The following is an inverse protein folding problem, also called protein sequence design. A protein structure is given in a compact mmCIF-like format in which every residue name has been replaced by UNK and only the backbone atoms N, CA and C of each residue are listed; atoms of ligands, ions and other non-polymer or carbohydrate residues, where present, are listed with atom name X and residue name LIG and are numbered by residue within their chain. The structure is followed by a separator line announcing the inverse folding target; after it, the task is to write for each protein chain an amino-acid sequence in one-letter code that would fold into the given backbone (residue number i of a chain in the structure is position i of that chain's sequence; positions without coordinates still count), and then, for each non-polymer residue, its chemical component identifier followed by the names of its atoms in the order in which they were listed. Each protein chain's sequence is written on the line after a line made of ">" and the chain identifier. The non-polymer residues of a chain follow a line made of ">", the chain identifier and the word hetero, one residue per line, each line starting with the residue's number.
data_IF_688910450442
#
_entry.id   IF_688910450442
#
_cell.length_a   1.000
_cell.length_b   1.000
_cell.length_c   1.000
_cell.angle_alpha   90.00
_cell.angle_beta   90.00
_cell.angle_gamma   90.00
#
_symmetry.space_group_name_H-M   'P 1'
#
loop_
_entity.id
_entity.type
_entity.pdbx_description
1 polymer ?
#
# COMPACT_ATOMS: atom_id res chain seq x y z
N UNK A 1 -28.20 -17.84 -10.54
CA UNK A 1 -27.54 -18.62 -9.94
C UNK A 1 -27.65 -18.31 -8.19
N UNK A 2 -27.38 -19.91 -7.23
CA UNK A 2 -27.40 -19.37 -5.96
C UNK A 2 -26.20 -19.81 -5.66
N UNK A 3 -25.64 -19.69 -4.03
CA UNK A 3 -25.11 -20.34 -3.45
C UNK A 3 -25.80 -20.89 -2.07
N UNK A 4 -25.59 -22.04 -1.96
CA UNK A 4 -26.46 -22.47 -0.40
C UNK A 4 -25.17 -22.75 0.13
N UNK A 5 -25.17 -22.18 1.78
CA UNK A 5 -24.54 -22.76 2.89
C UNK A 5 -25.14 -22.88 4.12
N UNK A 6 -24.83 -24.19 4.47
CA UNK A 6 -25.49 -25.36 5.04
C UNK A 6 -24.34 -24.97 6.52
N UNK A 7 -24.98 -24.52 7.60
CA UNK A 7 -24.08 -24.83 8.76
C UNK A 7 -24.37 -25.98 9.97
N UNK A 8 -24.22 -26.51 10.27
CA UNK A 8 -24.32 -27.81 11.63
C UNK A 8 -24.08 -27.72 12.56
N UNK A 9 -24.62 -27.41 13.75
CA UNK A 9 -23.75 -27.90 15.36
C UNK A 9 -23.34 -29.35 15.37
N UNK A 10 -23.14 -29.33 16.88
CA UNK A 10 -22.82 -30.90 17.40
C UNK A 10 -24.05 -31.23 17.11
N UNK A 11 -25.30 -30.61 17.68
CA UNK A 11 -26.32 -31.34 17.98
C UNK A 11 -27.47 -31.53 17.38
N UNK A 12 -26.77 -31.21 16.07
CA UNK A 12 -27.45 -31.42 14.56
C UNK A 12 -28.48 -30.33 13.96
N UNK A 13 -28.56 -29.10 14.88
CA UNK A 13 -29.27 -27.69 14.16
C UNK A 13 -28.88 -27.46 13.25
N UNK A 14 -29.35 -27.04 12.03
CA UNK A 14 -28.51 -26.51 11.07
C UNK A 14 -29.46 -25.12 10.68
N UNK A 15 -28.31 -24.64 9.66
CA UNK A 15 -29.23 -22.99 9.32
C UNK A 15 -28.17 -22.99 8.28
N UNK A 16 -29.29 -22.66 7.24
CA UNK A 16 -29.04 -22.24 5.65
C UNK A 16 -29.33 -21.35 4.85
N UNK A 17 -28.01 -20.64 4.44
CA UNK A 17 -28.21 -19.37 4.58
C UNK A 17 -27.93 -19.57 2.42
N UNK A 18 -29.04 -18.91 1.95
CA UNK A 18 -29.06 -18.57 0.34
C UNK A 18 -28.62 -16.82 -0.01
N UNK A 19 -27.50 -17.49 -0.53
CA UNK A 19 -26.87 -16.09 -1.53
C UNK A 19 -27.10 -16.39 -2.67
N UNK A 20 -28.29 -14.97 -2.98
CA UNK A 20 -28.19 -15.33 -5.12
C UNK A 20 -26.75 -14.00 -5.17
N UNK A 21 -26.71 -14.78 -6.75
CA UNK A 21 -25.90 -14.19 -7.30
C UNK A 21 -26.40 -13.62 -8.63
N UNK A 22 -26.89 -12.28 -8.39
CA UNK A 22 -26.68 -11.27 -9.41
C UNK A 22 -25.08 -11.09 -10.39
N UNK A 23 -25.62 -11.91 -11.77
CA UNK A 23 -24.82 -11.71 -12.84
C UNK A 23 -25.29 -10.63 -13.83
N UNK A 24 -24.93 -9.01 -13.23
CA UNK A 24 -24.99 -8.21 -14.31
C UNK A 24 -23.59 -7.88 -14.60
N UNK A 25 -23.43 -8.41 -15.80
CA UNK A 25 -22.49 -8.41 -16.77
C UNK A 25 -22.97 -7.04 -17.96
N UNK A 26 -23.14 -5.63 -17.38
CA UNK A 26 -23.17 -4.78 -18.17
C UNK A 26 -21.55 -4.73 -19.55
N UNK A 27 -21.78 -5.18 -20.71
CA UNK A 27 -20.94 -5.43 -21.29
C UNK A 27 -20.62 -3.40 -22.11
N UNK A 28 -19.84 -2.70 -21.16
CA UNK A 28 -19.70 -1.76 -21.57
C UNK A 28 -18.50 -1.93 -23.26
N UNK A 29 -19.12 -1.68 -24.37
CA UNK A 29 -18.18 -1.52 -25.36
C UNK A 29 -17.13 -0.03 -25.08
N UNK A 30 -16.24 -1.49 -24.78
CA UNK A 30 -14.71 -0.35 -24.70
C UNK A 30 -14.44 0.53 -26.23
N UNK A 31 -13.87 1.07 -26.58
CA UNK A 31 -12.89 1.96 -27.97
C UNK A 31 -12.47 0.81 -27.87
N UNK A 32 -11.52 0.91 -29.13
CA UNK A 32 -10.61 -0.18 -29.59
C UNK A 32 -9.13 0.53 -29.22
N UNK A 33 -8.09 0.66 -28.56
CA UNK A 33 -7.22 0.80 -28.27
C UNK A 33 -6.24 0.56 -28.90
N UNK A 34 -5.08 0.62 -30.33
CA UNK A 34 -4.71 -0.02 -30.45
C UNK A 34 -3.49 -0.26 -29.83
N UNK A 35 -3.23 0.21 -28.91
CA UNK A 35 -2.05 -0.52 -27.74
C UNK A 35 -2.03 -1.39 -27.05
N UNK A 36 -3.63 -1.96 -27.01
CA UNK A 36 -3.93 -3.79 -25.88
C UNK A 36 -3.60 -4.55 -26.60
N UNK A 37 -2.76 -5.07 -26.09
CA UNK A 37 -2.25 -6.57 -25.97
C UNK A 37 -3.23 -7.25 -24.81
N UNK A 38 -3.99 -8.25 -25.69
CA UNK A 38 -4.99 -9.35 -24.86
C UNK A 38 -4.66 -10.64 -24.86
N UNK A 39 -4.55 -11.04 -23.33
CA UNK A 39 -4.74 -12.38 -23.10
C UNK A 39 -5.34 -12.91 -22.42
N UNK A 40 -6.10 -13.82 -22.78
CA UNK A 40 -7.21 -14.81 -22.74
C UNK A 40 -6.67 -16.15 -22.80
N UNK A 41 -5.94 -16.63 -21.03
CA UNK A 41 -5.43 -18.05 -21.15
C UNK A 41 -5.97 -18.50 -20.15
N UNK A 42 -5.83 -20.20 -20.39
CA UNK A 42 -6.36 -21.22 -19.13
C UNK A 42 -4.83 -21.20 -18.87
N UNK A 43 -4.79 -20.81 -17.56
CA UNK A 43 -3.61 -21.50 -16.77
C UNK A 43 -4.03 -22.66 -16.23
N UNK A 44 -3.04 -23.52 -16.01
CA UNK A 44 -3.30 -24.71 -15.60
C UNK A 44 -2.43 -24.43 -14.41
N UNK A 45 -2.71 -24.97 -12.84
CA UNK A 45 -2.34 -25.22 -11.61
C UNK A 45 -1.01 -25.73 -11.40
N UNK A 46 -0.87 -26.61 -12.49
CA UNK A 46 0.56 -27.71 -11.98
C UNK A 46 1.77 -26.94 -12.97
N UNK A 47 1.69 -25.82 -13.83
CA UNK A 47 2.85 -24.97 -14.19
C UNK A 47 2.73 -23.53 -14.02
N UNK A 48 4.48 -23.58 -14.46
CA UNK A 48 5.19 -21.97 -14.13
C UNK A 48 4.46 -21.45 -15.48
N UNK A 49 4.25 -19.81 -15.58
CA UNK A 49 4.23 -19.61 -16.55
C UNK A 49 4.93 -18.08 -16.51
N UNK A 50 5.07 -17.37 -17.73
CA UNK A 50 5.57 -16.29 -17.88
C UNK A 50 5.01 -15.52 -18.89
N UNK A 51 4.63 -14.62 -18.77
CA UNK A 51 3.96 -13.12 -19.23
C UNK A 51 5.08 -12.24 -20.24
N UNK A 52 5.38 -12.18 -21.38
CA UNK A 52 6.03 -11.00 -21.62
C UNK A 52 5.52 -9.96 -22.51
N UNK A 53 5.44 -8.99 -22.01
CA UNK A 53 4.74 -7.93 -22.71
C UNK A 53 6.01 -6.88 -22.73
N UNK A 54 5.74 -5.64 -24.25
CA UNK A 54 6.39 -4.62 -24.30
C UNK A 54 7.07 -3.98 -22.95
N UNK A 55 6.48 -3.60 -21.73
CA UNK A 55 6.63 -2.60 -21.30
C UNK A 55 6.36 -3.58 -19.67
N UNK A 56 6.29 -4.67 -19.55
CA UNK A 56 5.92 -5.85 -18.13
C UNK A 56 6.21 -6.80 -18.53
N UNK A 57 6.61 -7.64 -17.30
CA UNK A 57 6.43 -9.00 -17.30
C UNK A 57 5.54 -9.62 -16.04
N UNK A 58 4.80 -10.90 -16.04
CA UNK A 58 4.23 -11.67 -14.93
C UNK A 58 4.82 -12.54 -15.58
N UNK A 59 4.87 -13.10 -13.76
CA UNK A 59 5.70 -14.60 -13.32
C UNK A 59 3.95 -14.88 -12.98
N UNK A 60 3.80 -16.21 -13.15
CA UNK A 60 2.72 -16.91 -12.06
C UNK A 60 3.55 -18.30 -11.74
N UNK A 61 4.00 -18.57 -10.76
CA UNK A 61 4.33 -19.90 -10.50
C UNK A 61 3.16 -21.02 -10.06
N UNK A 62 3.82 -22.04 -10.44
CA UNK A 62 3.03 -23.50 -10.45
C UNK A 62 2.62 -23.48 -8.57
N UNK A 63 0.86 -24.14 -8.51
CA UNK A 63 0.13 -23.73 -7.84
C UNK A 63 -0.04 -22.69 -6.88
N UNK A 64 -0.08 -21.35 -7.68
CA UNK A 64 -0.63 -20.29 -7.51
C UNK A 64 -2.24 -20.25 -7.42
N UNK A 65 -2.50 -20.75 -7.96
CA UNK A 65 -4.24 -21.13 -8.12
C UNK A 65 -4.65 -22.35 -7.20
N UNK A 66 -5.94 -22.76 -6.58
CA UNK A 66 -6.34 -24.21 -6.33
C UNK A 66 -6.75 -25.30 -7.06
N UNK A 67 -6.73 -24.48 -8.69
CA UNK A 67 -7.71 -25.71 -9.68
C UNK A 67 -6.55 -24.72 -10.89
N UNK A 68 -7.12 -25.14 -12.21
CA UNK A 68 -6.70 -24.28 -13.34
C UNK A 68 -7.93 -23.08 -13.48
N UNK A 69 -7.58 -22.27 -13.74
CA UNK A 69 -8.14 -20.41 -13.74
C UNK A 69 -8.35 -20.24 -15.37
N UNK A 70 -9.05 -19.17 -15.42
CA UNK A 70 -9.26 -18.61 -17.05
C UNK A 70 -8.74 -17.03 -16.28
N UNK A 71 -7.89 -16.71 -16.81
CA UNK A 71 -7.26 -15.22 -16.81
C UNK A 71 -6.84 -14.34 -17.99
N UNK A 72 -7.84 -12.90 -17.82
CA UNK A 72 -7.63 -12.05 -18.64
C UNK A 72 -6.98 -11.13 -18.25
N UNK A 73 -5.41 -10.61 -19.28
CA UNK A 73 -4.34 -10.05 -18.97
C UNK A 73 -4.56 -9.03 -20.04
N UNK A 74 -4.67 -7.77 -19.42
CA UNK A 74 -4.69 -6.15 -20.25
C UNK A 74 -3.62 -5.75 -19.91
N UNK A 75 -2.50 -5.65 -21.50
CA UNK A 75 -1.43 -4.38 -21.19
C UNK A 75 -1.25 -3.43 -22.33
N UNK A 76 -1.42 -2.31 -20.96
CA UNK A 76 -1.09 -1.15 -21.58
C UNK A 76 -0.13 -0.01 -21.47
N UNK A 77 0.09 0.57 -22.22
CA UNK A 77 1.11 1.42 -22.24
C UNK A 77 2.12 1.85 -20.70
N UNK A 78 0.98 2.46 -19.88
CA UNK A 78 1.43 2.35 -18.32
C UNK A 78 0.33 1.76 -17.31
N UNK A 79 -0.10 1.15 -17.58
CA UNK A 79 -0.90 -0.22 -16.63
C UNK A 79 -0.67 -1.48 -17.29
N UNK A 80 -1.08 -2.34 -16.08
CA UNK A 80 -1.84 -3.72 -16.30
C UNK A 80 -2.74 -4.00 -15.34
N UNK A 81 -3.75 -5.01 -16.26
CA UNK A 81 -4.77 -5.16 -15.75
C UNK A 81 -4.66 -6.27 -15.57
N UNK A 82 -5.21 -7.66 -14.12
CA UNK A 82 -5.25 -8.71 -14.58
C UNK A 82 -6.53 -9.29 -14.22
N UNK A 83 -7.63 -9.85 -14.53
CA UNK A 83 -9.13 -9.88 -14.51
C UNK A 83 -9.37 -11.33 -14.17
N UNK A 84 -9.49 -11.51 -12.86
CA UNK A 84 -10.02 -12.64 -12.40
C UNK A 84 -10.82 -12.26 -10.93
N UNK A 85 -11.82 -11.35 -10.81
CA UNK A 85 -12.28 -11.03 -9.23
C UNK A 85 -12.40 -12.23 -7.91
N UNK A 86 -12.80 -13.41 -8.56
CA UNK A 86 -12.79 -14.52 -7.61
C UNK A 86 -12.11 -15.49 -7.67
N UNK A 87 -11.01 -15.02 -7.58
CA UNK A 87 -9.99 -16.59 -7.74
C UNK A 87 -8.71 -15.75 -6.72
N UNK A 88 -8.64 -16.47 -5.36
CA UNK A 88 -7.90 -16.23 -4.60
C UNK A 88 -6.08 -16.98 -5.20
N UNK A 89 -5.24 -16.20 -4.79
CA UNK A 89 -3.56 -16.68 -4.93
C UNK A 89 -3.81 -17.09 -4.25
N UNK A 90 -2.90 -18.62 -3.59
CA UNK A 90 -2.04 -19.15 -2.72
C UNK A 90 -0.95 -19.02 -2.79
N UNK A 91 -0.08 -18.64 -3.91
CA UNK A 91 0.91 -17.96 -3.76
C UNK A 91 1.33 -16.76 -4.72
N UNK A 92 2.42 -15.84 -4.81
CA UNK A 92 2.99 -14.54 -4.85
C UNK A 92 3.01 -15.09 -6.54
N UNK A 93 2.36 -13.70 -7.47
CA UNK A 93 2.69 -13.88 -8.59
C UNK A 93 3.76 -12.59 -8.57
N UNK A 94 4.20 -12.46 -9.33
CA UNK A 94 5.56 -11.27 -9.44
C UNK A 94 4.95 -10.32 -11.05
N UNK A 95 5.28 -9.80 -10.66
CA UNK A 95 4.78 -8.42 -11.88
C UNK A 95 6.36 -7.19 -11.87
N UNK A 96 6.83 -6.96 -13.09
CA UNK A 96 8.35 -6.39 -13.16
C UNK A 96 7.44 -5.57 -14.16
N UNK A 97 7.52 -4.46 -13.72
CA UNK A 97 6.65 -3.20 -14.79
C UNK A 97 7.74 -2.31 -15.17
N UNK A 98 8.00 -1.43 -16.41
CA UNK A 98 9.12 -0.66 -16.93
C UNK A 98 8.00 1.22 -16.66
N UNK A 99 9.14 2.07 -16.09
CA UNK A 99 8.64 2.97 -15.78
C UNK A 99 9.42 3.63 -16.96
N UNK A 100 8.33 4.24 -17.67
CA UNK A 100 8.71 5.02 -19.19
C UNK A 100 8.39 6.44 -18.70
N UNK A 101 8.10 6.48 -17.40
CA UNK A 101 8.19 8.64 -17.24
C UNK A 101 9.28 8.64 -16.47
N UNK A 102 9.94 7.91 -15.93
CA UNK A 102 11.35 8.19 -15.05
C UNK A 102 10.77 9.80 -14.11
N UNK A 103 9.64 10.30 -13.90
CA UNK A 103 9.64 10.90 -12.66
C UNK A 103 10.22 10.70 -11.58
N UNK A 104 10.72 11.82 -10.56
CA UNK A 104 10.91 11.72 -9.15
C UNK A 104 9.71 11.32 -8.99
N UNK A 105 9.38 10.63 -7.76
CA UNK A 105 8.49 10.15 -6.77
C UNK A 105 7.25 9.26 -7.51
N UNK A 106 7.91 8.57 -8.43
CA UNK A 106 6.62 7.50 -9.56
C UNK A 106 7.40 6.34 -8.63
N UNK A 107 5.92 5.11 -8.47
CA UNK A 107 5.41 4.13 -8.01
C UNK A 107 4.42 3.89 -8.91
N UNK A 108 4.59 2.50 -8.43
CA UNK A 108 3.03 1.20 -8.62
C UNK A 108 2.40 1.57 -8.07
N UNK A 109 1.08 2.01 -8.29
CA UNK A 109 -0.35 1.92 -7.85
C UNK A 109 -0.92 0.50 -8.00
N UNK A 110 -1.75 0.51 -7.34
CA UNK A 110 -2.65 -0.39 -7.47
C UNK A 110 -4.37 -0.47 -6.98
N UNK A 111 -4.75 -0.66 -7.89
CA UNK A 111 -6.90 -0.72 -8.06
C UNK A 111 -7.38 -1.76 -8.04
N UNK A 112 -8.36 -2.44 -6.97
CA UNK A 112 -8.92 -3.50 -6.63
C UNK A 112 -9.90 -3.49 -7.61
N UNK A 113 -10.85 -4.42 -7.54
CA UNK A 113 -12.17 -4.63 -8.28
C UNK A 113 -13.20 -3.64 -8.00
N UNK A 114 -13.11 -3.12 -6.63
CA UNK A 114 -13.79 -1.80 -6.20
C UNK A 114 -13.75 -0.61 -6.64
N UNK A 115 -12.42 -0.56 -7.48
CA UNK A 115 -12.39 0.78 -7.45
C UNK A 115 -11.46 1.58 -6.83
N UNK A 116 -10.84 0.92 -5.29
CA UNK A 116 -10.20 1.59 -4.16
C UNK A 116 -8.62 1.52 -4.65
N UNK A 117 -8.03 3.03 -4.67
CA UNK A 117 -6.45 2.31 -5.10
C UNK A 117 -5.64 2.53 -3.66
N UNK A 118 -4.69 2.24 -4.16
CA UNK A 118 -3.36 1.97 -2.73
C UNK A 118 -2.19 2.16 -3.85
N UNK A 119 -0.52 1.82 -2.42
CA UNK A 119 0.37 1.89 -2.89
C UNK A 119 0.66 0.67 -3.10
N UNK A 120 1.31 0.15 -4.55
CA UNK A 120 1.99 -1.00 -4.39
C UNK A 120 3.18 -1.31 -3.85
N UNK A 121 4.14 -0.90 -4.95
CA UNK A 121 5.80 -0.55 -4.91
C UNK A 121 6.39 0.59 -5.33
N UNK A 122 7.36 0.69 -4.77
CA UNK A 122 8.63 1.84 -5.17
C UNK A 122 9.12 1.69 -6.03
N UNK A 123 9.99 2.63 -6.91
CA UNK A 123 10.76 2.22 -7.57
C UNK A 123 12.18 1.75 -7.25
N UNK A 124 12.88 0.07 -7.43
CA UNK A 124 13.80 -0.12 -7.30
C UNK A 124 15.17 0.68 -7.64
N UNK A 125 15.57 0.83 -6.68
CA UNK A 125 16.93 2.04 -6.99
C UNK A 125 18.15 1.31 -7.95
N UNK A 126 18.12 2.74 -8.86
CA UNK A 126 19.04 2.22 -10.00
C UNK A 126 18.41 1.71 -10.95
N UNK A 127 17.34 1.24 -11.19
CA UNK A 127 16.43 0.32 -12.30
C UNK A 127 15.26 1.40 -12.34
N UNK A 128 15.01 1.45 -13.85
CA UNK A 128 13.57 2.00 -14.27
C UNK A 128 12.28 1.09 -14.51
N UNK A 129 12.57 0.02 -13.61
CA UNK A 129 11.16 -1.12 -13.10
C UNK A 129 10.78 -0.89 -11.92
N UNK A 130 9.55 -1.14 -11.40
CA UNK A 130 9.32 -1.98 -10.29
C UNK A 130 8.99 -3.20 -10.13
N UNK A 131 9.74 -3.68 -9.37
CA UNK A 131 9.40 -5.36 -8.70
C UNK A 131 8.06 -5.48 -8.06
N UNK A 132 7.13 -6.18 -7.87
CA UNK A 132 6.33 -6.49 -7.24
C UNK A 132 6.11 -7.68 -7.52
N UNK A 133 5.81 -8.00 -5.98
CA UNK A 133 4.99 -9.67 -5.42
C UNK A 133 3.90 -9.48 -4.79
N UNK A 134 3.22 -9.99 -5.34
CA UNK A 134 1.53 -9.66 -4.82
C UNK A 134 0.54 -11.05 -4.93
N UNK A 135 -0.29 -11.07 -4.08
CA UNK A 135 -1.51 -11.95 -4.03
C UNK A 135 -2.99 -11.51 -4.27
N UNK A 136 -2.80 -10.25 -5.72
CA UNK A 136 -3.84 -9.38 -5.50
C UNK A 136 -4.07 -9.54 -6.76
N UNK A 137 -4.88 -9.94 -7.68
CA UNK A 137 -5.78 -9.59 -8.76
C UNK A 137 -6.54 -7.93 -9.01
N UNK A 138 -6.01 -7.18 -10.00
CA UNK A 138 -6.92 -5.87 -10.67
C UNK A 138 -5.82 -5.27 -11.60
N UNK A 139 -5.51 -4.04 -11.21
CA UNK A 139 -5.38 -2.78 -11.69
C UNK A 139 -4.46 -2.44 -11.46
N UNK A 140 -2.75 -2.52 -12.20
CA UNK A 140 -1.32 -1.85 -11.49
C UNK A 140 -0.80 -1.14 -12.47
N UNK A 141 -0.68 0.34 -11.83
CA UNK A 141 -0.24 1.69 -13.20
C UNK A 141 0.82 2.81 -12.15
N UNK A 142 1.46 3.39 -12.93
CA UNK A 142 2.07 4.42 -12.87
C UNK A 142 1.61 5.55 -12.27
N UNK A 143 1.59 5.86 -11.45
CA UNK A 143 1.65 7.41 -10.69
C UNK A 143 3.00 7.86 -9.96
N UNK A 144 2.93 9.15 -9.83
CA UNK A 144 4.10 10.10 -9.23
C UNK A 144 2.95 10.71 -8.15
N UNK A 145 4.35 10.80 -7.30
CA UNK A 145 3.56 11.02 -5.78
C UNK A 145 5.03 12.49 -5.56
N UNK A 146 4.82 13.99 -5.67
CA UNK A 146 4.99 14.69 -5.16
C UNK A 146 5.11 16.07 -4.12
N UNK A 147 4.12 15.29 -3.25
CA UNK A 147 3.57 15.86 -2.19
C UNK A 147 4.23 15.32 -1.15
N UNK A 148 4.79 15.92 0.18
CA UNK A 148 5.68 15.89 0.85
C UNK A 148 4.69 15.41 2.04
N UNK A 149 5.15 14.18 3.03
CA UNK A 149 4.73 13.78 4.24
C UNK A 149 4.22 15.05 5.41
N UNK A 150 3.03 14.85 6.02
CA UNK A 150 2.55 16.03 7.34
C UNK A 150 3.48 16.06 8.52
N UNK A 151 3.80 16.75 8.71
CA UNK A 151 4.02 16.71 10.40
C UNK A 151 3.69 17.56 11.19
N UNK A 152 2.52 17.22 11.79
CA UNK A 152 1.88 18.29 12.93
C UNK A 152 1.79 17.89 13.96
N UNK A 153 1.66 19.05 15.29
CA UNK A 153 2.03 18.45 17.00
C UNK A 153 0.20 18.33 16.58
N UNK A 154 -0.41 17.15 17.96
CA UNK A 154 -0.96 17.19 18.40
C UNK A 154 -1.61 17.76 19.92
N UNK A 155 -0.64 17.38 21.05
CA UNK A 155 -1.22 17.93 22.26
C UNK A 155 -0.25 18.87 22.99
N UNK A 156 0.78 19.41 22.20
CA UNK A 156 1.30 21.33 22.84
C UNK A 156 1.11 22.00 21.34
N UNK A 157 1.86 22.74 21.34
CA UNK A 157 2.34 23.91 20.26
C UNK A 157 3.13 24.51 20.26
N UNK A 158 4.14 25.04 19.36
CA UNK A 158 5.64 25.39 19.64
C UNK A 158 5.56 26.63 20.64
N UNK A 159 6.56 26.21 21.32
CA UNK A 159 7.17 27.21 22.70
C UNK A 159 5.87 26.62 23.83
N UNK A 160 5.25 25.48 23.74
CA UNK A 160 4.79 25.46 25.54
C UNK A 160 5.69 24.85 26.09
N UNK A 161 4.69 25.13 27.07
CA UNK A 161 5.49 24.33 28.58
C UNK A 161 4.21 22.91 28.85
N UNK A 162 4.85 22.08 28.89
CA UNK A 162 5.16 20.39 28.49
C UNK A 162 5.35 19.64 30.14
N UNK A 163 5.61 20.11 31.30
CA UNK A 163 6.10 19.53 32.55
C UNK A 163 4.88 19.06 33.08
N UNK A 164 3.40 19.27 33.03
CA UNK A 164 2.45 18.35 33.31
C UNK A 164 1.77 17.67 32.23
N UNK A 165 2.63 16.96 30.96
CA UNK A 165 2.44 16.55 30.13
C UNK A 165 3.60 15.01 30.66
N UNK A 166 2.55 13.97 30.34
CA UNK A 166 3.14 12.79 30.26
C UNK A 166 3.87 12.24 29.19
N UNK A 167 3.52 12.98 27.94
CA UNK A 167 3.49 12.71 26.32
C UNK A 167 3.54 13.35 25.86
N UNK A 168 4.41 13.66 24.68
CA UNK A 168 4.86 14.41 23.47
C UNK A 168 3.81 13.67 22.38
N UNK A 169 3.19 14.10 21.23
CA UNK A 169 2.17 13.77 20.54
C UNK A 169 2.39 14.58 19.09
N UNK A 170 2.79 13.61 18.55
CA UNK A 170 2.21 14.21 16.26
C UNK A 170 1.80 13.47 15.80
N UNK A 171 0.82 14.21 14.94
CA UNK A 171 0.46 13.44 13.79
C UNK A 171 1.67 13.47 12.37
N UNK A 172 1.98 12.12 11.63
CA UNK A 172 2.71 12.25 10.72
C UNK A 172 1.57 11.46 9.49
N UNK A 173 1.51 11.84 8.33
CA UNK A 173 0.91 11.53 7.29
C UNK A 173 1.14 11.66 5.87
N UNK A 174 1.04 11.01 5.08
CA UNK A 174 1.12 10.73 3.88
C UNK A 174 0.25 9.92 3.18
N UNK A 175 -0.79 10.46 2.29
CA UNK A 175 -2.14 9.77 1.90
C UNK A 175 -1.74 9.47 0.88
N UNK A 176 -0.76 9.39 -0.13
CA UNK A 176 -0.69 8.92 -1.45
C UNK A 176 0.27 6.97 -1.55
N UNK A 177 1.59 7.56 -0.48
CA UNK A 177 2.71 6.21 -0.80
C UNK A 177 2.79 5.98 0.39
N UNK A 178 2.02 6.62 1.55
CA UNK A 178 2.35 6.46 3.47
C UNK A 178 3.74 6.33 3.92
N UNK A 179 3.85 6.67 4.99
CA UNK A 179 5.49 6.89 5.41
C UNK A 179 6.07 5.86 5.58
N UNK A 180 7.23 6.07 5.04
CA UNK A 180 8.38 4.60 4.88
C UNK A 180 9.60 5.19 6.33
N UNK A 181 9.83 5.91 6.70
CA UNK A 181 10.67 6.37 7.73
C UNK A 181 10.47 7.38 8.16
N UNK A 182 10.42 7.55 9.83
CA UNK A 182 10.75 8.83 10.60
C UNK A 182 12.06 9.01 11.47
N UNK A 183 12.38 9.89 11.83
CA UNK A 183 13.40 10.37 12.78
C UNK A 183 13.03 11.23 13.76
N UNK A 184 13.69 10.99 15.04
CA UNK A 184 13.38 12.09 15.89
C UNK A 184 14.48 12.56 16.86
N UNK A 185 15.00 13.70 17.07
CA UNK A 185 15.96 14.32 17.93
C UNK A 185 15.33 15.55 19.10
N UNK A 186 15.55 15.07 20.06
CA UNK A 186 15.51 16.33 21.29
C UNK A 186 17.42 16.46 21.57
N UNK A 187 17.37 17.86 21.61
CA UNK A 187 18.30 18.78 22.10
C UNK A 187 19.49 17.53 21.37
N UNK A 188 19.50 17.44 20.00
CA UNK A 188 20.31 16.70 19.19
C UNK A 188 20.85 15.42 19.21
N UNK A 189 19.76 14.79 20.77
CA UNK A 189 19.92 13.32 20.37
C UNK A 189 19.16 12.52 20.08
N UNK A 190 19.10 11.69 19.35
CA UNK A 190 18.54 10.51 18.78
C UNK A 190 17.03 10.00 20.05
N UNK A 191 15.83 10.00 19.66
CA UNK A 191 14.91 9.26 21.06
C UNK A 191 13.93 8.40 20.05
N UNK A 192 14.12 7.66 20.30
CA UNK A 192 12.76 6.42 19.65
C UNK A 192 11.84 7.04 19.97
N UNK A 193 10.70 7.51 19.14
CA UNK A 193 9.37 7.58 19.34
C UNK A 193 8.63 6.25 19.44
N UNK A 194 7.76 6.41 19.37
CA UNK A 194 6.68 5.06 18.81
C UNK A 194 5.64 5.52 17.67
N UNK A 195 5.75 4.78 16.78
CA UNK A 195 4.27 5.23 15.89
C UNK A 195 2.82 4.00 15.88
N UNK A 196 2.03 4.42 16.13
CA UNK A 196 1.16 3.88 15.93
C UNK A 196 0.15 4.43 14.52
N UNK A 197 0.50 3.13 13.62
CA UNK A 197 0.28 3.80 12.09
C UNK A 197 -1.50 3.17 11.80
N UNK A 198 -1.95 2.95 12.78
CA UNK A 198 -3.66 2.87 12.33
C UNK A 198 -4.55 4.54 12.75
N UNK A 199 -3.70 5.47 13.42
CA UNK A 199 -4.27 6.86 14.33
C UNK A 199 -3.10 7.68 13.30
N UNK A 200 -2.00 7.43 12.90
CA UNK A 200 -0.80 8.01 11.82
C UNK A 200 -0.23 8.96 13.44
N UNK A 201 -0.19 8.84 14.47
CA UNK A 201 0.21 9.21 15.77
C UNK A 201 1.83 8.34 15.96
N UNK A 202 2.52 9.34 16.10
CA UNK A 202 3.99 9.26 16.45
C UNK A 202 4.14 10.20 18.09
N UNK A 203 4.63 9.49 19.05
CA UNK A 203 4.53 9.44 20.81
C UNK A 203 5.45 9.27 21.22
N UNK A 204 5.79 10.05 22.23
CA UNK A 204 7.06 9.69 23.39
C UNK A 204 6.52 9.53 24.75
N UNK A 205 6.71 8.75 25.48
CA UNK A 205 6.54 8.63 26.99
C UNK A 205 7.56 9.43 27.66
N UNK A 206 7.41 10.56 28.28
CA UNK A 206 8.64 11.44 29.17
C UNK A 206 9.26 10.18 30.19
N UNK A 207 10.29 9.69 30.19
CA UNK A 207 11.08 8.69 31.39
C UNK A 207 12.14 8.92 32.05
N UNK A 208 12.73 8.40 32.38
CA UNK A 208 13.95 8.41 33.50
C UNK A 208 15.09 9.14 32.61
N UNK A 209 15.29 8.32 31.62
CA UNK A 209 16.44 8.87 30.28
C UNK A 209 15.87 10.12 29.63
N UNK A 210 14.82 10.76 29.73
CA UNK A 210 14.74 11.94 29.33
C UNK A 210 15.26 13.01 30.04
N UNK A 211 16.22 14.04 30.17
CA UNK A 211 16.69 14.84 31.20
C UNK A 211 15.79 16.06 30.95
N UNK A 212 14.95 16.88 31.89
CA UNK A 212 14.60 17.77 31.93
C UNK A 212 15.27 19.09 31.58
N UNK A 213 15.19 19.99 30.64
CA UNK A 213 16.03 21.02 30.27
C UNK A 213 15.19 21.93 30.14
N UNK A 214 15.11 23.52 30.80
CA UNK A 214 13.84 24.63 30.70
C UNK A 214 13.44 24.54 29.29
N UNK A 215 14.13 24.28 28.35
CA UNK A 215 14.12 24.73 26.97
C UNK A 215 14.51 23.59 26.09
N UNK A 216 13.43 23.08 25.19
CA UNK A 216 13.63 21.67 24.68
C UNK A 216 13.78 21.68 23.12
N UNK A 217 14.52 21.59 22.16
CA UNK A 217 14.20 21.68 20.81
C UNK A 217 14.19 20.07 20.17
N UNK A 218 12.78 19.87 19.45
CA UNK A 218 13.15 18.67 19.23
C UNK A 218 12.77 19.12 17.92
N UNK A 219 13.38 18.31 16.78
CA UNK A 219 13.70 18.00 15.32
C UNK A 219 13.14 16.68 14.73
N UNK A 220 11.98 16.76 14.00
CA UNK A 220 11.40 15.42 13.08
C UNK A 220 11.65 15.46 11.88
N UNK A 221 12.32 14.59 11.17
CA UNK A 221 11.98 14.12 9.69
C UNK A 221 11.36 13.37 9.32
N UNK A 222 10.55 13.01 8.32
CA UNK A 222 9.84 12.32 8.30
C UNK A 222 9.72 11.99 6.62
N UNK A 223 10.18 11.14 6.03
CA UNK A 223 10.03 10.52 4.38
C UNK A 223 9.10 9.22 4.35
N UNK A 224 8.28 9.59 2.73
CA UNK A 224 7.43 8.81 2.30
C UNK A 224 8.43 7.41 1.52
N UNK A 225 7.19 6.94 0.66
CA UNK A 225 7.80 5.80 0.21
C UNK A 225 8.40 5.97 -0.87
N UNK A 226 8.35 7.07 -1.36
CA UNK A 226 8.66 7.35 -2.69
C UNK A 226 10.50 8.71 -2.60
N UNK A 227 10.55 8.84 -1.09
CA UNK A 227 11.51 9.75 -1.33
C UNK A 227 10.74 10.88 -0.59
N UNK A 228 10.39 11.51 -0.69
CA UNK A 228 9.88 12.92 -0.37
C UNK A 228 10.17 13.17 0.97
N UNK A 229 10.50 14.36 1.44
CA UNK A 229 10.98 14.53 2.91
C UNK A 229 10.00 15.71 3.43
N UNK A 230 9.68 15.74 4.56
CA UNK A 230 9.41 17.04 5.79
C UNK A 230 10.57 16.85 7.15
N UNK A 231 10.62 18.01 7.12
CA UNK A 231 11.85 17.97 8.37
C UNK A 231 10.88 19.50 9.11
N UNK A 232 10.81 18.96 10.26
CA UNK A 232 9.95 19.95 11.05
C UNK A 232 11.18 20.59 12.70
N UNK A 233 10.99 21.44 13.12
CA UNK A 233 11.75 21.76 14.24
C UNK A 233 10.78 22.35 15.30
N UNK A 234 10.41 22.03 16.40
CA UNK A 234 9.72 22.87 17.23
C UNK A 234 10.38 22.99 18.84
N UNK A 235 9.67 23.98 19.58
CA UNK A 235 10.38 24.31 20.91
C UNK A 235 9.29 23.66 21.70
N UNK A 236 9.76 23.41 23.18
CA UNK A 236 8.94 23.06 24.19
C UNK A 236 9.57 23.46 25.43
N UNK A 237 8.85 23.73 26.63
CA UNK A 237 9.58 24.18 27.81
C UNK A 237 9.18 22.36 28.69
N UNK A 238 9.99 22.54 29.81
CA UNK A 238 10.25 21.19 30.84
C UNK A 238 10.67 21.45 31.80
N UNK A 239 10.13 21.55 32.78
CA UNK A 239 11.37 21.31 34.01
C UNK A 239 11.25 19.97 34.92
#
# INVERSE_FOLDING_TARGET
>A
SEYLIEISDIAGNKTKIKIPILNSIKETKLKNDENLIESNKKIKNDLDYNFNFKNSKIQIPKNTFLKDVKLNIKNFEDSIKIENPYVPLFKNIIIDFLNNKNSKGDYLAYRNFDGVESFASSKLDNKNYFNLKTKSLGTYFIKTDSINPIIKPNNFNDGDWMSKKELIKFTILDKETGIKSYQVKINDKWILFEYEYKKNELFYRFDSYFKNNRENKIEITVEDMVGNKTEKIFTFYRD
#
